data_IF_236788170538
#
_entry.id   IF_236788170538
#
_cell.length_a   1.000
_cell.length_b   1.000
_cell.length_c   1.000
_cell.angle_alpha   90.00
_cell.angle_beta   90.00
_cell.angle_gamma   90.00
#
_symmetry.space_group_name_H-M   'P 1'
#
loop_
_entity.id
_entity.type
_entity.pdbx_description
1 polymer ?
#
# COMPACT_ATOMS: atom_id res chain seq x y z
N UNK A 1 23.32 -17.66 2.60
CA UNK A 1 22.92 -16.88 3.44
C UNK A 1 21.87 -15.47 2.69
N UNK A 2 21.29 -15.30 2.43
CA UNK A 2 20.52 -14.44 1.70
C UNK A 2 20.43 -13.12 2.01
N UNK A 3 20.30 -12.04 0.79
CA UNK A 3 20.97 -10.47 0.87
C UNK A 3 19.45 -10.15 0.64
N UNK A 4 19.24 -8.91 1.19
CA UNK A 4 17.96 -8.51 0.74
C UNK A 4 18.16 -6.80 0.69
N UNK A 5 18.11 -5.96 -0.56
CA UNK A 5 18.18 -4.92 -0.46
C UNK A 5 16.61 -4.33 -0.69
N UNK A 6 16.50 -2.90 0.01
CA UNK A 6 15.60 -2.34 0.31
C UNK A 6 15.77 -0.37 -0.29
N UNK A 7 14.71 -0.12 -1.31
CA UNK A 7 14.77 1.18 -1.74
C UNK A 7 13.89 1.83 -1.25
N UNK A 8 14.17 2.94 -0.31
CA UNK A 8 13.18 4.00 0.27
C UNK A 8 12.91 3.41 1.94
N UNK A 9 13.56 4.21 2.55
CA UNK A 9 13.80 4.05 4.06
C UNK A 9 12.94 4.69 4.95
N UNK A 10 11.38 5.16 4.40
CA UNK A 10 10.11 5.05 5.11
C UNK A 10 9.95 4.87 6.08
N UNK A 11 8.06 4.69 6.05
CA UNK A 11 7.37 3.82 7.37
C UNK A 11 7.28 2.70 6.48
N UNK A 12 7.22 1.91 5.50
CA UNK A 12 6.90 0.62 5.30
C UNK A 12 8.82 -0.05 5.34
N UNK A 13 9.09 0.68 4.17
CA UNK A 13 10.97 0.00 3.93
C UNK A 13 11.61 -0.16 5.14
N UNK A 14 11.39 1.04 6.01
CA UNK A 14 12.33 1.13 7.47
C UNK A 14 11.57 -0.33 8.23
N UNK A 15 10.28 -0.40 8.21
CA UNK A 15 9.99 -1.41 9.33
C UNK A 15 9.95 -2.71 8.66
N UNK A 16 9.97 -2.74 7.13
CA UNK A 16 10.53 -4.24 6.16
C UNK A 16 11.79 -4.26 6.98
N UNK A 17 12.82 -3.21 7.08
CA UNK A 17 14.17 -3.71 8.00
C UNK A 17 14.60 -4.55 8.89
N UNK A 18 13.57 -3.96 9.73
CA UNK A 18 13.52 -3.98 10.97
C UNK A 18 12.76 -5.34 11.44
N UNK A 19 11.91 -5.54 10.56
CA UNK A 19 11.14 -7.30 10.31
C UNK A 19 12.52 -8.49 9.81
N UNK A 20 12.85 -8.09 8.88
CA UNK A 20 13.56 -8.76 8.42
C UNK A 20 14.87 -9.22 9.17
N UNK A 21 15.51 -8.43 9.87
CA UNK A 21 16.90 -7.89 11.07
C UNK A 21 15.97 -8.82 11.85
N UNK A 22 14.61 -9.48 12.47
CA UNK A 22 14.06 -9.85 13.51
C UNK A 22 13.87 -10.64 13.69
N UNK A 23 13.58 -11.19 11.96
CA UNK A 23 12.26 -12.85 11.98
C UNK A 23 13.70 -13.64 11.25
N UNK A 24 14.51 -12.96 10.54
CA UNK A 24 15.50 -13.68 9.54
C UNK A 24 17.46 -13.47 9.82
N UNK A 25 18.19 -14.60 9.92
CA UNK A 25 19.42 -14.41 9.62
C UNK A 25 20.07 -13.70 8.35
N UNK A 26 18.99 -12.82 7.63
CA UNK A 26 19.25 -12.18 6.04
C UNK A 26 20.21 -11.33 6.50
N UNK A 27 20.90 -10.39 5.81
CA UNK A 27 21.99 -9.05 5.00
C UNK A 27 20.77 -8.00 4.67
N UNK A 28 20.78 -7.15 5.25
CA UNK A 28 20.02 -6.24 4.24
C UNK A 28 20.83 -5.01 4.37
N UNK A 29 20.74 -4.63 3.07
CA UNK A 29 21.03 -3.12 2.44
C UNK A 29 20.20 -2.26 2.09
N UNK A 30 20.27 -1.20 2.52
CA UNK A 30 19.53 -0.11 2.27
C UNK A 30 19.55 1.06 1.54
N UNK A 31 18.75 1.50 0.73
CA UNK A 31 19.02 3.09 0.46
C UNK A 31 17.92 4.07 0.54
N UNK A 32 18.12 4.89 0.99
CA UNK A 32 17.49 6.53 0.62
C UNK A 32 17.67 7.69 0.60
N UNK A 33 17.44 8.57 -0.41
CA UNK A 33 18.15 9.80 -0.94
C UNK A 33 18.26 10.91 0.43
N UNK A 34 17.46 10.41 1.85
CA UNK A 34 17.57 11.58 2.88
C UNK A 34 18.86 10.73 3.96
N UNK A 35 19.53 11.26 3.89
CA UNK A 35 21.47 11.01 4.57
C UNK A 35 20.87 11.06 6.21
N UNK A 36 19.44 11.75 6.93
CA UNK A 36 19.48 11.53 8.03
C UNK A 36 18.46 10.21 8.72
N UNK A 37 17.53 9.21 7.13
CA UNK A 37 16.89 8.14 7.19
C UNK A 37 18.00 7.50 7.57
N UNK A 38 19.43 7.38 6.58
CA UNK A 38 20.30 6.12 5.82
C UNK A 38 21.17 6.35 7.88
N UNK A 39 21.46 7.37 8.32
CA UNK A 39 22.33 7.36 9.49
C UNK A 39 21.15 6.78 10.48
N UNK A 40 19.50 7.24 10.62
CA UNK A 40 18.92 6.39 11.59
C UNK A 40 18.75 4.85 11.17
N UNK A 41 18.55 4.15 10.22
CA UNK A 41 18.74 3.44 9.92
C UNK A 41 19.85 2.40 10.28
N UNK A 42 21.55 2.97 10.10
CA UNK A 42 22.27 2.20 9.93
C UNK A 42 22.37 2.22 12.32
N UNK A 43 21.95 3.31 13.00
CA UNK A 43 22.32 3.58 13.92
C UNK A 43 21.24 2.37 14.88
N UNK A 44 20.08 2.06 14.48
CA UNK A 44 19.13 1.29 14.89
C UNK A 44 19.20 -0.10 14.21
N UNK A 45 20.51 -0.38 13.74
CA UNK A 45 20.77 -1.69 13.20
C UNK A 45 19.68 -2.52 11.83
N UNK A 46 19.10 -1.31 11.36
CA UNK A 46 18.12 -2.21 10.59
C UNK A 46 18.28 -2.42 9.20
N UNK A 47 19.05 -1.55 8.72
CA UNK A 47 20.27 -2.10 7.89
C UNK A 47 22.04 -2.62 8.17
N UNK A 48 22.46 -3.51 7.73
CA UNK A 48 24.17 -3.97 7.55
C UNK A 48 24.55 -2.96 7.01
N UNK A 49 24.34 -2.32 5.87
CA UNK A 49 25.15 -2.00 4.70
C UNK A 49 24.08 -1.15 3.98
N UNK A 50 25.13 -0.16 3.23
CA UNK A 50 24.31 0.33 1.96
C UNK A 50 24.15 -0.08 1.03
N UNK A 51 22.96 0.04 0.19
CA UNK A 51 23.11 -0.52 -1.14
C UNK A 51 23.18 0.64 -1.89
N UNK A 52 23.81 -0.24 -2.38
CA UNK A 52 25.03 0.48 -3.55
C UNK A 52 25.18 -0.22 -5.09
N UNK A 53 25.99 0.53 -6.21
CA UNK A 53 26.10 -0.72 -7.44
C UNK A 53 27.00 -1.60 -7.17
N UNK A 54 27.85 -1.96 -6.04
CA UNK A 54 28.76 -3.08 -5.46
C UNK A 54 28.28 -4.12 -4.90
N UNK A 55 26.70 -3.70 -4.34
CA UNK A 55 25.78 -4.34 -3.39
C UNK A 55 24.47 -4.80 -3.75
N UNK A 56 23.75 -4.04 -4.66
CA UNK A 56 22.82 -4.62 -5.56
C UNK A 56 22.60 -5.82 -6.31
N UNK A 57 23.65 -6.05 -7.39
CA UNK A 57 23.96 -7.43 -8.20
C UNK A 57 23.82 -8.44 -6.72
N UNK A 58 23.84 -8.02 -5.49
CA UNK A 58 24.34 -9.30 -4.51
C UNK A 58 22.87 -9.62 -3.81
N UNK A 59 21.78 -9.17 -3.95
CA UNK A 59 20.79 -9.30 -4.04
C UNK A 59 19.93 -10.19 -4.07
N UNK A 60 19.39 -11.06 -3.06
CA UNK A 60 18.93 -12.47 -3.91
C UNK A 60 17.41 -11.22 -4.32
N UNK A 61 17.15 -10.54 -3.06
CA UNK A 61 15.25 -10.00 -3.31
C UNK A 61 15.62 -8.71 -3.13
N UNK A 62 15.09 -8.05 -3.51
CA UNK A 62 14.69 -6.54 -3.41
C UNK A 62 13.46 -5.89 -3.36
N UNK A 63 13.48 -5.03 -2.33
CA UNK A 63 12.00 -4.61 -2.06
C UNK A 63 12.41 -2.86 -2.14
N UNK A 64 11.00 -2.71 -3.11
CA UNK A 64 11.48 -1.71 -3.58
C UNK A 64 9.90 -0.42 -3.16
N UNK A 65 10.63 0.76 -1.99
CA UNK A 65 9.47 1.33 -1.23
C UNK A 65 9.27 2.95 -1.36
N UNK A 66 9.16 3.00 -2.39
CA UNK A 66 8.81 4.71 -3.35
C UNK A 66 7.53 4.69 -3.35
N UNK A 67 7.34 6.17 -4.05
CA UNK A 67 5.81 6.41 -4.30
C UNK A 67 6.01 5.82 -6.05
N UNK A 68 4.66 5.55 -6.72
CA UNK A 68 4.53 5.07 -7.83
C UNK A 68 5.42 5.32 -9.04
N UNK A 69 5.75 6.50 -9.51
CA UNK A 69 6.88 7.11 -10.43
C UNK A 69 8.49 6.91 -9.84
N UNK A 70 8.76 6.72 -8.65
CA UNK A 70 9.54 6.81 -8.15
C UNK A 70 10.09 4.86 -8.05
N UNK A 71 9.28 3.99 -8.18
CA UNK A 71 9.54 2.63 -8.53
C UNK A 71 9.82 2.07 -9.70
N UNK A 72 9.54 3.11 -10.70
CA UNK A 72 8.83 2.42 -12.29
C UNK A 72 10.70 3.58 -12.56
N UNK A 73 10.98 4.28 -11.99
CA UNK A 73 12.14 5.55 -12.25
C UNK A 73 13.55 4.20 -12.19
N UNK A 74 12.97 3.75 -10.80
CA UNK A 74 14.50 3.00 -10.52
C UNK A 74 14.37 2.06 -10.50
N UNK A 75 13.12 0.80 -10.91
CA UNK A 75 13.18 -0.27 -11.65
C UNK A 75 13.93 -0.15 -13.14
N UNK A 76 13.33 0.49 -13.37
CA UNK A 76 14.03 0.94 -15.04
C UNK A 76 15.48 1.51 -15.16
N UNK A 77 15.82 2.54 -14.15
CA UNK A 77 17.05 2.73 -14.14
C UNK A 77 18.06 1.34 -13.77
N UNK A 78 17.94 0.90 -12.74
CA UNK A 78 18.61 -0.28 -12.70
C UNK A 78 18.68 -1.68 -13.27
N UNK A 79 17.52 -1.71 -14.08
CA UNK A 79 17.40 -3.11 -14.35
C UNK A 79 18.47 -3.90 -14.88
N UNK A 80 19.51 -3.69 -15.43
CA UNK A 80 20.82 -4.35 -15.82
C UNK A 80 21.60 -4.70 -14.68
N UNK A 81 21.39 -4.11 -13.27
CA UNK A 81 22.40 -4.34 -11.95
C UNK A 81 21.78 -4.94 -11.21
N UNK A 82 20.28 -5.78 -11.43
CA UNK A 82 19.50 -6.99 -10.51
C UNK A 82 20.33 -8.22 -10.73
N UNK A 83 20.61 -8.43 -9.55
CA UNK A 83 21.16 -10.19 -9.47
C UNK A 83 20.31 -11.31 -10.69
N UNK A 84 20.81 -12.12 -11.40
CA UNK A 84 20.00 -13.13 -11.86
C UNK A 84 19.26 -13.48 -11.13
N UNK A 85 18.20 -14.05 -11.38
CA UNK A 85 17.19 -14.99 -10.60
C UNK A 85 17.19 -14.34 -9.05
N UNK A 86 16.75 -12.65 -9.30
CA UNK A 86 16.26 -12.13 -8.32
C UNK A 86 15.14 -12.10 -8.14
N UNK A 87 14.24 -11.48 -6.76
CA UNK A 87 12.65 -11.03 -6.77
C UNK A 87 12.86 -9.50 -6.43
N UNK A 88 12.29 -9.22 -7.51
CA UNK A 88 12.09 -7.44 -7.54
C UNK A 88 10.89 -7.27 -6.82
N UNK A 89 10.41 -6.95 -5.92
CA UNK A 89 9.04 -6.42 -5.29
C UNK A 89 8.69 -5.38 -5.11
N UNK A 90 8.17 -4.63 -5.81
CA UNK A 90 7.63 -3.14 -5.21
C UNK A 90 6.42 -3.15 -4.11
N UNK A 91 6.04 -1.81 -3.21
CA UNK A 91 5.52 -2.00 -2.01
C UNK A 91 4.28 -0.77 -2.20
N UNK A 92 3.75 -0.27 -3.63
CA UNK A 92 3.40 0.72 -4.02
C UNK A 92 1.80 0.43 -3.60
N UNK A 93 1.26 1.86 -3.20
CA UNK A 93 0.16 1.42 -3.31
C UNK A 93 -1.21 1.29 -4.48
N UNK A 94 -0.76 1.12 -5.83
CA UNK A 94 -1.42 1.57 -7.03
C UNK A 94 -0.64 -0.11 -7.79
N UNK A 95 -1.09 -0.67 -8.92
CA UNK A 95 -0.58 -1.99 -9.27
C UNK A 95 -0.37 -2.11 -10.63
N UNK A 96 -1.77 -1.36 -11.00
CA UNK A 96 -2.17 -1.10 -12.36
C UNK A 96 -0.79 -0.52 -13.57
N UNK A 97 -0.44 0.71 -13.14
CA UNK A 97 0.52 1.36 -13.52
C UNK A 97 1.56 1.03 -13.80
N UNK A 98 2.15 0.40 -12.38
CA UNK A 98 3.63 0.42 -12.09
C UNK A 98 3.58 -1.41 -12.80
N UNK A 99 3.06 -2.25 -12.67
CA UNK A 99 3.17 -3.42 -13.40
C UNK A 99 3.04 -3.43 -14.53
N UNK A 100 2.17 -2.46 -15.29
CA UNK A 100 2.25 -2.28 -16.78
C UNK A 100 3.48 -1.81 -17.59
N UNK A 101 3.79 -0.84 -16.79
CA UNK A 101 5.82 -0.17 -17.04
C UNK A 101 6.91 -1.77 -16.03
N UNK A 102 6.74 -2.37 -15.95
CA UNK A 102 8.00 -3.10 -14.97
C UNK A 102 7.54 -4.45 -15.60
N UNK A 103 6.41 -5.01 -15.67
CA UNK A 103 6.63 -6.14 -16.40
C UNK A 103 7.29 -6.42 -17.94
N UNK A 104 7.44 -5.46 -18.55
CA UNK A 104 7.98 -5.23 -20.19
C UNK A 104 9.62 -5.33 -19.94
N UNK A 105 9.82 -4.52 -18.72
CA UNK A 105 10.86 -4.61 -18.53
C UNK A 105 11.93 -5.49 -18.02
N UNK A 106 11.07 -6.76 -16.67
CA UNK A 106 11.89 -7.67 -16.22
C UNK A 106 11.92 -8.89 -17.23
N UNK A 107 11.04 -9.09 -18.52
CA UNK A 107 10.83 -9.72 -19.58
C UNK A 107 12.49 -9.86 -20.23
N UNK A 108 12.97 -8.74 -20.15
CA UNK A 108 14.18 -8.70 -21.22
C UNK A 108 15.14 -8.81 -20.35
N UNK A 109 15.25 -9.29 -18.81
CA UNK A 109 16.02 -9.59 -18.13
C UNK A 109 16.04 -10.58 -17.13
N UNK A 110 17.50 -11.53 -16.66
CA UNK A 110 17.30 -12.82 -15.80
C UNK A 110 16.54 -12.55 -14.51
N UNK A 111 16.02 -11.29 -14.05
CA UNK A 111 15.43 -11.07 -12.70
C UNK A 111 13.38 -11.47 -12.71
N UNK A 112 12.97 -11.36 -11.81
CA UNK A 112 11.52 -11.94 -12.02
C UNK A 112 10.97 -10.11 -11.04
N UNK A 113 10.05 -9.77 -11.64
CA UNK A 113 8.79 -9.04 -11.38
C UNK A 113 7.81 -9.48 -10.71
N UNK A 114 7.58 -8.68 -9.41
CA UNK A 114 6.29 -9.05 -8.67
C UNK A 114 5.62 -7.87 -7.79
N UNK A 115 4.68 -7.22 -8.59
CA UNK A 115 4.05 -6.51 -7.89
C UNK A 115 3.16 -6.49 -6.39
N UNK A 116 3.82 -5.48 -5.44
CA UNK A 116 3.50 -6.06 -3.92
C UNK A 116 2.46 -4.76 -3.68
N UNK A 117 1.86 -5.03 -2.11
CA UNK A 117 1.35 -3.98 -1.51
C UNK A 117 0.91 -4.34 -0.21
N UNK A 118 1.90 -4.38 0.81
CA UNK A 118 1.76 -4.49 2.55
C UNK A 118 0.28 -3.60 2.58
N UNK A 119 -0.74 -4.62 3.46
CA UNK A 119 -1.40 -3.79 3.72
C UNK A 119 -1.64 -3.73 5.18
N UNK A 120 -0.81 -3.59 5.35
CA UNK A 120 -0.43 -2.24 6.62
C UNK A 120 0.02 -1.06 6.35
N UNK A 121 0.10 0.13 7.43
CA UNK A 121 0.03 1.25 6.95
C UNK A 121 0.24 2.09 8.94
N UNK A 122 0.24 3.56 8.42
CA UNK A 122 -0.19 4.33 9.66
C UNK A 122 -0.42 5.52 9.04
N UNK A 123 -1.09 6.52 9.86
CA UNK A 123 -1.53 8.32 9.54
C UNK A 123 -0.07 8.56 9.71
N UNK A 124 0.81 8.34 9.74
CA UNK A 124 2.57 9.16 9.92
C UNK A 124 3.46 8.33 9.01
N UNK A 125 4.20 9.03 8.72
CA UNK A 125 5.40 8.67 7.50
C UNK A 125 6.55 9.10 7.94
N UNK A 126 7.74 8.10 7.45
CA UNK A 126 8.80 8.55 7.72
C UNK A 126 9.61 7.33 8.74
N UNK A 127 10.91 7.38 8.44
CA UNK A 127 11.84 6.08 9.66
C UNK A 127 11.52 5.57 11.10
N UNK A 128 11.17 7.53 11.55
CA UNK A 128 11.02 7.31 13.01
C UNK A 128 9.98 6.27 13.39
N UNK A 129 9.02 5.87 12.54
CA UNK A 129 7.72 5.35 12.68
C UNK A 129 7.27 4.06 11.95
N UNK A 130 8.67 3.90 11.79
CA UNK A 130 9.17 2.68 11.59
C UNK A 130 8.77 1.46 12.54
N UNK A 131 8.73 0.36 12.44
CA UNK A 131 8.04 -0.86 13.60
C UNK A 131 8.40 -2.09 12.96
N UNK A 132 9.01 -2.97 13.70
CA UNK A 132 9.68 -4.28 13.43
C UNK A 132 7.87 -5.13 13.72
N UNK A 133 6.75 -4.90 14.00
CA UNK A 133 5.57 -5.48 14.27
C UNK A 133 4.83 -5.11 12.99
N UNK A 134 5.23 -3.48 12.55
CA UNK A 134 3.65 -2.82 11.57
C UNK A 134 3.29 -4.17 10.28
N UNK A 135 3.93 -5.31 10.38
CA UNK A 135 3.06 -6.37 9.23
C UNK A 135 2.06 -7.94 10.07
N UNK A 136 2.62 -7.44 11.45
CA UNK A 136 2.09 -8.66 12.35
C UNK A 136 0.46 -8.77 11.96
N UNK A 137 0.07 -9.60 11.73
CA UNK A 137 -1.49 -9.87 11.25
C UNK A 137 -2.45 -8.91 10.42
N UNK A 138 -1.38 -8.59 9.55
CA UNK A 138 -1.41 -7.75 7.75
C UNK A 138 -1.35 -8.98 6.64
N UNK A 139 -2.37 -8.46 5.83
CA UNK A 139 -2.06 -9.12 3.95
C UNK A 139 -1.35 -8.65 3.86
N UNK A 140 -0.32 -9.49 2.41
CA UNK A 140 0.51 -8.95 1.72
C UNK A 140 -0.40 -9.01 0.28
N UNK A 141 -0.66 -8.45 -0.88
CA UNK A 141 -1.08 -8.31 -2.01
C UNK A 141 0.23 -8.56 -3.14
N UNK A 142 0.49 -9.94 -3.42
CA UNK A 142 0.86 -10.15 -4.56
C UNK A 142 0.33 -9.97 -5.61
N UNK A 143 1.00 -9.15 -6.82
CA UNK A 143 0.41 -9.60 -8.35
C UNK A 143 1.48 -9.77 -9.56
N UNK A 144 1.53 -11.09 -9.52
CA UNK A 144 2.78 -11.60 -10.86
C UNK A 144 2.21 -11.23 -12.03
N UNK A 145 2.77 -11.39 -13.33
CA UNK A 145 2.63 -11.51 -14.88
C UNK A 145 1.74 -12.91 -14.96
N UNK A 146 0.77 -13.18 -16.16
CA UNK A 146 0.09 -14.32 -16.05
C UNK A 146 1.17 -15.34 -16.26
N UNK A 147 2.24 -15.47 -17.10
CA UNK A 147 2.89 -16.57 -17.61
C UNK A 147 4.05 -16.49 -16.39
N UNK A 148 4.31 -15.90 -15.21
CA UNK A 148 5.30 -15.71 -13.98
C UNK A 148 5.09 -17.97 -13.92
N UNK A 149 6.59 -18.32 -13.63
CA UNK A 149 6.68 -19.50 -12.96
C UNK A 149 5.71 -19.69 -11.76
N UNK A 150 4.97 -21.04 -11.87
CA UNK A 150 4.88 -21.00 -10.14
C UNK A 150 5.92 -21.08 -8.77
N UNK A 151 7.10 -21.64 -9.45
CA UNK A 151 8.11 -21.71 -8.43
C UNK A 151 8.81 -20.22 -8.09
N UNK A 152 8.36 -18.99 -8.74
CA UNK A 152 8.30 -17.74 -8.68
C UNK A 152 7.91 -17.36 -7.15
N UNK A 153 6.55 -17.47 -7.97
CA UNK A 153 5.56 -16.88 -6.67
C UNK A 153 5.42 -17.79 -5.46
N UNK A 154 5.46 -18.64 -5.05
CA UNK A 154 5.84 -19.53 -4.29
C UNK A 154 7.02 -18.95 -3.46
N UNK A 155 8.05 -18.63 -4.11
CA UNK A 155 9.07 -18.34 -3.86
C UNK A 155 9.08 -16.83 -2.82
N UNK A 156 8.37 -15.88 -3.61
CA UNK A 156 7.81 -14.82 -3.34
C UNK A 156 7.07 -14.49 -1.82
N UNK A 157 5.83 -15.34 -2.18
CA UNK A 157 5.25 -16.05 -0.77
C UNK A 157 5.80 -16.63 0.14
N UNK A 158 6.63 -17.62 -0.02
CA UNK A 158 7.97 -18.00 1.23
C UNK A 158 8.82 -17.07 1.62
N UNK A 159 9.23 -15.97 1.24
CA UNK A 159 10.01 -14.75 1.93
C UNK A 159 8.73 -14.34 2.36
N UNK A 160 7.73 -13.47 1.73
CA UNK A 160 6.77 -12.45 2.60
C UNK A 160 6.71 -13.23 3.75
N UNK A 161 5.65 -14.75 4.29
CA UNK A 161 5.44 -15.26 5.06
C UNK A 161 6.57 -15.42 6.51
N UNK A 162 7.85 -15.04 5.95
CA UNK A 162 8.83 -15.17 6.73
C UNK A 162 8.93 -13.21 7.90
N UNK A 163 8.33 -12.55 6.97
CA UNK A 163 7.92 -11.65 7.69
C UNK A 163 6.79 -10.85 8.57
N UNK A 164 6.32 -12.12 9.05
CA UNK A 164 4.85 -12.22 9.79
C UNK A 164 3.79 -11.70 9.49
N UNK A 165 3.30 -11.69 8.13
CA UNK A 165 2.08 -11.14 7.49
C UNK A 165 0.79 -12.46 7.67
N UNK A 166 0.33 -12.56 7.70
CA UNK A 166 -0.50 -13.54 8.50
C UNK A 166 -1.22 -14.59 7.15
N UNK A 167 -0.78 -13.60 5.86
CA UNK A 167 -1.40 -13.91 4.83
C UNK A 167 -1.06 -13.53 3.28
N UNK A 168 -0.93 -14.23 2.41
CA UNK A 168 -0.87 -13.96 1.39
C UNK A 168 -1.94 -13.56 0.17
N UNK A 169 -2.29 -12.54 -0.32
CA UNK A 169 -3.01 -12.91 -1.34
C UNK A 169 -2.79 -12.50 -3.15
N UNK A 170 -2.84 -13.74 -3.67
CA UNK A 170 -2.41 -13.41 -5.06
C UNK A 170 -3.80 -13.08 -5.64
N UNK A 171 -3.45 -11.86 -6.77
CA UNK A 171 -4.45 -11.19 -7.67
C UNK A 171 -3.89 -10.70 -8.80
N UNK A 172 -4.77 -10.25 -9.98
CA UNK A 172 -4.17 -9.37 -10.99
C UNK A 172 -4.09 -8.10 -10.62
N UNK A 173 -2.85 -7.19 -11.43
CA UNK A 173 -3.00 -5.92 -11.20
C UNK A 173 -4.20 -4.98 -11.52
N UNK A 174 -5.45 -5.20 -12.10
CA UNK A 174 -6.75 -4.90 -12.18
C UNK A 174 -7.21 -4.69 -10.84
N UNK A 175 -7.49 -6.25 -10.74
CA UNK A 175 -8.92 -6.44 -9.80
C UNK A 175 -8.03 -5.48 -8.54
N UNK A 176 -6.75 -5.94 -8.08
CA UNK A 176 -6.09 -5.34 -6.85
C UNK A 176 -6.40 -4.25 -6.90
N UNK A 177 -6.27 -2.98 -8.11
CA UNK A 177 -6.46 -1.34 -7.95
C UNK A 177 -8.29 -1.19 -7.83
N UNK A 178 -8.75 -2.14 -8.67
CA UNK A 178 -10.08 -1.88 -8.40
C UNK A 178 -10.98 -1.69 -6.92
N UNK A 179 -10.27 -3.17 -5.95
CA UNK A 179 -10.19 -3.76 -4.87
C UNK A 179 -10.03 -2.46 -3.82
N UNK A 180 -8.82 -1.64 -3.81
CA UNK A 180 -7.88 -0.38 -3.59
C UNK A 180 -9.01 0.47 -3.15
N UNK A 181 -10.06 0.71 -4.61
CA UNK A 181 -10.64 1.83 -4.94
C UNK A 181 -11.47 1.83 -3.70
N UNK A 182 -12.28 0.91 -3.55
CA UNK A 182 -13.10 0.91 -2.74
C UNK A 182 -12.92 0.66 -1.29
N UNK A 183 -12.10 -0.29 -1.03
CA UNK A 183 -11.73 -0.75 0.24
C UNK A 183 -10.69 0.44 1.40
N UNK A 184 -10.35 1.05 0.77
CA UNK A 184 -9.13 2.21 0.86
C UNK A 184 -9.54 3.37 0.97
N UNK A 185 -9.06 4.09 -0.74
CA UNK A 185 -9.00 4.84 -1.37
C UNK A 185 -10.39 5.69 -1.55
N UNK A 186 -11.58 5.12 -1.27
CA UNK A 186 -12.84 6.26 -1.30
C UNK A 186 -13.18 6.36 0.14
N UNK A 187 -12.31 5.49 1.25
CA UNK A 187 -12.66 5.89 2.25
C UNK A 187 -11.81 7.06 2.62
N UNK A 188 -10.57 7.37 2.24
CA UNK A 188 -9.67 8.48 2.45
C UNK A 188 -10.69 9.60 1.97
N UNK A 189 -11.05 9.34 0.56
CA UNK A 189 -11.72 10.42 -0.31
C UNK A 189 -12.94 11.08 0.88
N UNK A 190 -13.62 9.94 1.34
CA UNK A 190 -14.98 9.86 2.37
C UNK A 190 -14.92 11.22 3.34
N UNK A 191 -13.25 10.47 4.12
CA UNK A 191 -12.96 11.13 5.68
C UNK A 191 -12.46 13.09 5.24
N UNK A 192 -11.56 13.28 3.93
CA UNK A 192 -10.97 14.01 3.94
C UNK A 192 -12.66 14.92 3.14
N UNK A 193 -13.16 14.45 2.87
CA UNK A 193 -14.50 15.75 2.60
C UNK A 193 -15.25 15.47 3.96
N UNK A 194 -15.54 14.51 4.50
CA UNK A 194 -16.32 15.26 5.94
C UNK A 194 -15.85 16.14 6.85
N UNK A 195 -14.03 15.84 6.78
CA UNK A 195 -13.85 16.89 7.83
C UNK A 195 -13.91 18.86 7.43
N UNK A 196 -13.66 18.64 6.05
CA UNK A 196 -14.17 20.13 5.32
C UNK A 196 -15.34 20.81 5.31
N UNK A 197 -16.56 20.09 6.35
CA UNK A 197 -17.70 20.53 6.69
C UNK A 197 -17.44 21.88 7.98
N UNK A 198 -17.95 23.12 7.71
CA UNK A 198 -17.78 23.94 8.71
C UNK A 198 -18.04 23.74 10.13
N UNK A 199 -18.56 22.93 10.50
CA UNK A 199 -19.54 22.45 11.79
C UNK A 199 -17.85 21.67 12.67
N UNK A 200 -16.68 21.11 11.72
CA UNK A 200 -16.40 20.60 12.62
C UNK A 200 -15.35 21.12 13.36
N UNK A 201 -14.72 22.73 13.35
CA UNK A 201 -14.17 23.16 14.08
C UNK A 201 -14.78 23.46 15.49
N UNK A 202 -16.34 23.08 16.00
CA UNK A 202 -17.18 23.15 16.43
C UNK A 202 -17.05 21.64 17.33
N UNK A 203 -16.83 20.95 16.87
CA UNK A 203 -17.10 19.14 17.29
C UNK A 203 -16.79 19.48 19.19
N UNK A 204 -15.84 19.57 19.12
CA UNK A 204 -15.60 19.54 20.75
C UNK A 204 -16.41 19.92 21.99
N UNK A 205 -16.73 18.55 22.34
CA UNK A 205 -17.78 18.81 22.89
C UNK A 205 -19.03 17.77 22.84
N UNK A 206 -19.57 17.66 21.54
CA UNK A 206 -20.17 16.79 21.04
C UNK A 206 -19.84 16.14 19.99
N UNK A 207 -18.63 15.47 20.23
CA UNK A 207 -18.23 14.20 18.84
C UNK A 207 -17.97 13.32 20.23
N UNK A 208 -18.11 12.05 19.35
CA UNK A 208 -17.85 10.47 20.11
C UNK A 208 -17.33 9.57 19.10
N UNK A 209 -17.20 8.29 19.23
CA UNK A 209 -16.38 6.98 18.58
C UNK A 209 -16.71 7.68 16.94
N UNK A 210 -17.81 7.67 16.64
CA UNK A 210 -18.45 8.14 15.48
C UNK A 210 -17.54 9.11 14.62
N UNK A 211 -17.85 9.79 14.96
CA UNK A 211 -16.95 11.31 14.45
C UNK A 211 -15.30 10.72 14.25
N UNK A 212 -14.75 10.46 15.25
CA UNK A 212 -13.25 9.82 15.26
C UNK A 212 -13.04 8.89 14.11
N UNK A 213 -14.01 7.73 14.06
CA UNK A 213 -13.80 6.72 13.06
C UNK A 213 -13.82 6.95 11.50
N UNK A 214 -14.71 8.11 11.52
CA UNK A 214 -15.18 9.02 10.00
C UNK A 214 -13.91 9.90 9.51
N UNK A 215 -13.10 10.46 11.00
CA UNK A 215 -11.87 11.56 10.42
C UNK A 215 -10.57 10.77 10.77
N UNK A 216 -10.48 9.52 10.90
CA UNK A 216 -9.40 9.02 11.42
C UNK A 216 -8.46 9.06 10.35
N UNK A 217 -8.82 8.92 9.08
CA UNK A 217 -8.04 8.45 8.12
C UNK A 217 -7.94 10.13 7.00
N UNK A 218 -8.28 11.53 7.88
CA UNK A 218 -8.24 12.26 6.68
C UNK A 218 -6.73 13.42 7.18
N UNK A 219 -5.93 12.49 7.64
CA UNK A 219 -4.77 13.17 7.73
C UNK A 219 -3.58 12.90 6.00
N UNK A 220 -3.89 13.45 5.06
CA UNK A 220 -3.29 12.97 3.82
C UNK A 220 -2.19 13.78 3.72
N UNK A 221 -0.89 12.97 3.16
CA UNK A 221 0.00 13.86 2.44
C UNK A 221 -0.20 13.91 1.30
N UNK A 222 -0.60 15.42 0.97
CA UNK A 222 -1.62 15.43 -0.63
C UNK A 222 -0.16 15.51 -1.82
N UNK A 223 0.70 15.07 -1.53
CA UNK A 223 1.35 15.02 -3.06
C UNK A 223 1.06 13.35 -3.33
N UNK A 224 1.94 12.47 -2.04
CA UNK A 224 1.22 10.82 -1.94
C UNK A 224 0.13 10.69 -2.27
N UNK A 225 -0.86 11.04 -2.24
CA UNK A 225 -2.38 10.79 -2.15
C UNK A 225 -3.11 11.14 -3.55
N UNK A 226 -2.27 12.20 -4.01
CA UNK A 226 -2.72 12.56 -5.43
C UNK A 226 -1.89 12.02 -6.53
N UNK A 227 -0.89 11.94 -6.59
CA UNK A 227 -0.39 10.44 -7.08
C UNK A 227 -0.82 9.06 -7.06
N UNK A 228 -1.31 8.70 -5.96
CA UNK A 228 -2.37 7.02 -5.74
C UNK A 228 -3.41 7.39 -6.27
N UNK A 229 -4.60 8.20 -6.14
CA UNK A 229 -5.78 8.84 -6.99
C UNK A 229 -5.52 8.84 -8.48
N UNK A 230 -4.74 9.62 -9.15
CA UNK A 230 -4.66 9.68 -10.38
C UNK A 230 -4.21 8.34 -10.82
N UNK A 231 -3.28 7.72 -10.63
CA UNK A 231 -2.23 6.81 -11.03
C UNK A 231 -3.42 5.47 -10.67
N UNK A 232 -4.55 5.28 -9.89
CA UNK A 232 -6.34 4.46 -9.43
C UNK A 232 -6.85 5.42 -10.65
N UNK A 233 -7.13 6.38 -10.99
CA UNK A 233 -8.43 6.97 -11.63
C UNK A 233 -9.25 6.30 -11.93
N UNK A 234 -9.09 5.40 -13.15
CA UNK A 234 -10.14 4.62 -13.56
C UNK A 234 -11.15 3.91 -12.49
N UNK A 235 -10.58 3.53 -11.95
CA UNK A 235 -11.08 2.18 -10.56
C UNK A 235 -11.89 3.28 -9.62
N UNK A 236 -11.42 4.28 -9.42
CA UNK A 236 -11.58 5.13 -7.73
C UNK A 236 -12.97 6.35 -8.88
N UNK A 237 -13.05 6.84 -10.00
CA UNK A 237 -13.41 7.88 -10.49
C UNK A 237 -14.98 6.97 -10.01
N UNK A 238 -15.54 5.81 -10.50
CA UNK A 238 -16.90 5.16 -10.53
C UNK A 238 -17.51 5.02 -9.24
N UNK A 239 -16.39 4.49 -8.41
CA UNK A 239 -16.99 4.39 -6.87
C UNK A 239 -17.17 5.31 -5.75
N UNK A 240 -16.17 6.71 -6.71
CA UNK A 240 -17.09 7.90 -6.01
C UNK A 240 -18.31 8.72 -6.44
N UNK A 241 -18.59 8.02 -7.72
CA UNK A 241 -19.52 8.74 -8.46
C UNK A 241 -21.04 8.09 -7.79
N UNK A 242 -20.75 6.48 -7.40
CA UNK A 242 -21.62 5.53 -6.59
C UNK A 242 -22.05 6.27 -5.72
N UNK A 243 -20.95 6.02 -4.77
CA UNK A 243 -21.14 6.72 -3.19
C UNK A 243 -21.98 8.41 -3.69
N UNK A 244 -21.53 9.57 -4.38
CA UNK A 244 -22.22 10.61 -4.59
C UNK A 244 -23.68 10.46 -4.34
N UNK A 245 -24.12 9.46 -5.41
CA UNK A 245 -25.39 8.89 -6.12
C UNK A 245 -26.36 8.23 -4.83
N UNK A 246 -25.43 7.51 -4.14
CA UNK A 246 -25.91 7.04 -2.76
C UNK A 246 -26.42 8.55 -1.48
N UNK A 247 -25.17 8.93 -1.36
CA UNK A 247 -25.42 10.32 -0.28
C UNK A 247 -26.77 11.19 -0.82
N UNK A 248 -26.90 11.35 -2.28
CA UNK A 248 -27.80 12.46 -2.52
C UNK A 248 -29.31 11.53 -2.42
N UNK A 249 -29.20 9.99 -2.76
CA UNK A 249 -30.69 9.37 -1.92
C UNK A 249 -31.08 9.89 -0.69
N UNK A 250 -30.10 9.95 0.23
CA UNK A 250 -30.57 10.56 1.65
C UNK A 250 -30.28 11.57 1.62
N UNK A 251 -29.79 12.86 0.72
CA UNK A 251 -30.34 14.02 1.03
C UNK A 251 -31.86 14.17 0.54
N UNK A 252 -32.56 13.44 -0.77
CA UNK A 252 -33.64 13.88 -1.61
C UNK A 252 -34.93 13.28 -0.36
N UNK A 253 -34.29 11.91 0.44
CA UNK A 253 -35.42 11.81 1.14
C UNK A 253 -35.80 12.50 2.63
N UNK A 254 -34.96 13.27 2.90
CA UNK A 254 -34.67 14.05 3.91
C UNK A 254 -35.07 15.28 3.37
N UNK A 255 -35.11 15.78 2.24
CA UNK A 255 -35.67 17.67 1.46
C UNK A 255 -36.74 17.01 1.67
N UNK A 256 -37.55 16.30 0.91
CA UNK A 256 -38.36 16.23 0.54
C UNK A 256 -39.59 15.26 1.74
N UNK A 257 -38.94 15.44 2.91
CA UNK A 257 -39.49 14.66 4.32
C UNK A 257 -40.34 13.24 3.79
N UNK A 258 -39.68 12.42 2.78
CA UNK A 258 -39.95 10.65 2.54
C UNK A 258 -39.34 9.66 3.73
N UNK A 259 -40.03 9.76 4.56
CA UNK A 259 -40.14 8.67 5.71
C UNK A 259 -39.98 7.05 5.21
N UNK A 260 -40.54 6.82 4.21
CA UNK A 260 -41.05 5.48 3.74
C UNK A 260 -39.31 5.28 2.91
N UNK A 261 -38.90 6.09 1.86
CA UNK A 261 -37.53 5.90 1.16
C UNK A 261 -36.53 5.80 2.40
N UNK A 262 -36.55 6.94 3.49
CA UNK A 262 -35.54 6.95 4.15
C UNK A 262 -35.92 5.26 4.91
N UNK A 263 -36.09 4.83 5.05
CA UNK A 263 -36.19 3.80 6.22
C UNK A 263 -35.90 2.66 5.52
N UNK A 264 -36.70 2.60 4.12
CA UNK A 264 -35.85 1.46 2.83
C UNK A 264 -34.39 1.54 2.85
N UNK A 265 -34.00 2.93 2.36
CA UNK A 265 -32.59 3.09 2.40
C UNK A 265 -31.73 2.85 3.72
N UNK A 266 -32.40 3.03 4.32
CA UNK A 266 -31.67 2.06 5.94
C UNK A 266 -31.56 0.65 6.35
N UNK A 267 -32.64 0.17 5.80
CA UNK A 267 -32.58 -0.94 5.74
C UNK A 267 -31.96 -2.08 4.72
N UNK A 268 -31.60 -1.45 3.49
CA UNK A 268 -30.61 -1.93 2.82
C UNK A 268 -29.34 -2.03 3.35
N UNK A 269 -28.93 -0.87 3.95
CA UNK A 269 -27.42 -0.64 3.99
C UNK A 269 -27.55 -1.13 5.46
N UNK A 270 -28.39 -1.75 6.49
CA UNK A 270 -27.98 -2.46 7.42
C UNK A 270 -28.01 -4.22 6.94
N UNK A 271 -29.01 -4.24 6.03
CA UNK A 271 -28.93 -6.12 5.29
C UNK A 271 -27.62 -5.99 4.54
N UNK A 272 -27.23 -4.77 4.07
CA UNK A 272 -26.08 -5.07 3.38
C UNK A 272 -24.89 -5.27 4.56
N UNK A 273 -24.37 -4.46 5.23
CA UNK A 273 -23.63 -4.82 6.45
C UNK A 273 -23.32 -5.82 6.74
N UNK A 274 -24.93 -6.63 7.22
CA UNK A 274 -25.11 -7.80 8.30
C UNK A 274 -24.42 -9.14 7.25
N UNK A 275 -24.75 -8.92 5.86
CA UNK A 275 -24.06 -10.21 4.66
C UNK A 275 -22.65 -9.83 4.46
N UNK A 276 -22.22 -9.10 4.60
CA UNK A 276 -20.58 -8.67 4.89
C UNK A 276 -19.87 -9.18 6.50
N UNK A 277 -20.68 -9.25 7.50
CA UNK A 277 -20.20 -10.10 8.65
C UNK A 277 -20.04 -10.91 8.88
N UNK A 278 -20.84 -12.13 7.82
CA UNK A 278 -20.74 -13.24 7.90
C UNK A 278 -19.80 -13.86 6.62
#
# INVERSE_FOLDING_TARGET
MQNVGIVGLGLIGGSLAKTIKLHTPYTVYGTDKNADKMRRAFLMEAIDGELTAETLPQCDVVLICLYPQGIIDYVTAHAADFKPDSLVIDCGGVKQVICDALFPVSQRYAWHFIGGHPMAGREYSGFKYARDDLFDHASMILCGHGDDDPAVLQRARDFVMKLGFLRVQFTTPKTHDEMIAYTSQLAHVVSSAYVKCPLADKHRGFSAGSFADMTRVARLNEDMWTELFFDNREALLPVVEDLVQRVTEYRDALRDENREEMRKLLREGRETKERLTD
#
